data_IF_531681014862
#
_entry.id   IF_531681014862
#
_cell.length_a   1.000
_cell.length_b   1.000
_cell.length_c   1.000
_cell.angle_alpha   90.00
_cell.angle_beta   90.00
_cell.angle_gamma   90.00
#
_symmetry.space_group_name_H-M   'P 1'
#
loop_
_entity.id
_entity.type
_entity.pdbx_description
1 polymer ?
#
# COMPACT_ATOMS: atom_id res chain seq x y z
N UNK A 1 5.18 -1.00 -0.65
CA UNK A 1 5.55 0.05 -1.78
C UNK A 1 4.51 0.76 -1.94
N UNK A 2 5.40 1.47 -2.87
CA UNK A 2 5.16 2.64 -3.80
C UNK A 2 4.71 2.79 -5.48
N UNK A 3 3.72 2.87 -5.94
CA UNK A 3 3.01 2.88 -6.97
C UNK A 3 2.92 4.05 -7.29
N UNK A 4 3.45 4.61 -8.48
CA UNK A 4 3.07 6.18 -9.25
C UNK A 4 2.51 5.58 -10.39
N UNK A 5 1.81 6.58 -11.70
CA UNK A 5 1.85 6.69 -12.43
C UNK A 5 0.44 7.81 -12.94
N UNK A 6 0.49 8.67 -13.78
CA UNK A 6 -0.29 9.42 -14.29
C UNK A 6 -1.83 8.62 -14.94
N UNK A 7 -2.67 9.27 -15.04
CA UNK A 7 -4.49 8.89 -14.91
C UNK A 7 -4.03 7.89 -16.64
N UNK A 8 -4.64 7.17 -17.02
CA UNK A 8 -4.88 6.03 -18.11
C UNK A 8 -2.95 5.07 -18.60
N UNK A 9 -2.47 5.30 -17.37
CA UNK A 9 -1.39 4.29 -17.76
C UNK A 9 -1.27 2.90 -17.19
N UNK A 10 -2.41 2.65 -16.73
CA UNK A 10 -2.70 1.42 -16.31
C UNK A 10 -2.42 0.98 -14.53
N UNK A 11 -2.40 2.00 -14.21
CA UNK A 11 -1.67 2.01 -12.55
C UNK A 11 -3.15 1.30 -11.84
N UNK A 12 -4.67 1.33 -12.05
CA UNK A 12 -5.45 0.77 -11.22
C UNK A 12 -5.77 -0.39 -11.58
N UNK A 13 -5.10 -0.97 -13.11
CA UNK A 13 -5.36 -2.11 -13.38
C UNK A 13 -4.29 -2.73 -12.37
N UNK A 14 -3.62 -2.51 -12.30
CA UNK A 14 -1.86 -3.20 -11.26
C UNK A 14 -1.97 -3.08 -9.88
N UNK A 15 -3.00 -2.21 -9.35
CA UNK A 15 -3.10 -2.20 -7.63
C UNK A 15 -4.48 -3.76 -7.86
N UNK A 16 -5.36 -3.54 -8.71
CA UNK A 16 -6.48 -4.57 -8.94
C UNK A 16 -5.68 -6.04 -8.91
N UNK A 17 -4.74 -6.46 -9.79
CA UNK A 17 -3.87 -7.28 -9.93
C UNK A 17 -3.38 -7.63 -8.83
N UNK A 18 -2.38 -6.71 -8.20
CA UNK A 18 -1.97 -7.19 -6.99
C UNK A 18 -3.01 -7.81 -5.56
N UNK A 19 -3.87 -6.73 -5.89
CA UNK A 19 -5.17 -6.71 -4.43
C UNK A 19 -5.38 -8.50 -5.11
N UNK A 20 -5.56 -9.16 -6.07
CA UNK A 20 -6.45 -10.23 -6.29
C UNK A 20 -5.19 -11.08 -5.89
N UNK A 21 -3.72 -11.11 -6.12
CA UNK A 21 -2.89 -12.09 -5.55
C UNK A 21 -2.37 -11.93 -4.16
N UNK A 22 -2.95 -10.66 -3.08
CA UNK A 22 -3.16 -10.09 -2.02
C UNK A 22 -3.82 -12.17 -1.33
N UNK A 23 -5.36 -11.58 -2.24
CA UNK A 23 -6.51 -12.69 -1.72
C UNK A 23 -6.03 -13.84 -2.02
N UNK A 24 -5.49 -14.34 -2.87
CA UNK A 24 -5.51 -15.37 -3.39
C UNK A 24 -3.93 -15.71 -2.01
N UNK A 25 -3.33 -15.39 -1.43
CA UNK A 25 -2.16 -15.39 -0.42
C UNK A 25 -2.77 -16.58 0.79
N UNK A 26 -3.67 -16.87 0.76
CA UNK A 26 -4.55 -18.02 1.85
C UNK A 26 -5.28 -17.10 2.60
N UNK A 27 -5.47 -18.68 3.58
CA UNK A 27 -6.54 -17.92 4.23
C UNK A 27 -5.98 -16.97 5.58
N UNK A 28 -7.39 -16.92 6.89
CA UNK A 28 -6.79 -15.85 7.71
C UNK A 28 -5.75 -16.57 8.57
N UNK A 29 -4.90 -16.09 9.37
CA UNK A 29 -4.34 -16.39 10.67
C UNK A 29 -3.26 -15.85 11.33
N UNK A 30 -3.59 -15.46 13.22
CA UNK A 30 -2.70 -14.64 13.33
C UNK A 30 -3.56 -12.90 13.15
N UNK A 31 -4.38 -12.95 12.95
CA UNK A 31 -5.32 -11.66 12.79
C UNK A 31 -4.82 -10.58 10.84
N UNK A 32 -4.55 -11.72 10.25
CA UNK A 32 -4.24 -11.35 8.90
C UNK A 32 -5.42 -10.36 8.88
N UNK A 33 -4.65 -9.24 7.88
CA UNK A 33 -5.74 -7.99 7.19
C UNK A 33 -5.33 -7.54 6.13
N UNK A 34 -6.63 -7.66 5.47
CA UNK A 34 -6.56 -6.70 4.04
C UNK A 34 -7.39 -5.23 4.50
N UNK A 35 -6.48 -4.47 4.19
CA UNK A 35 -7.78 -2.95 4.64
C UNK A 35 -7.22 -2.48 3.24
N UNK A 36 -8.48 -1.98 2.34
CA UNK A 36 -8.69 -0.58 1.45
C UNK A 36 -9.14 0.87 1.83
N UNK A 37 -8.16 1.34 1.06
CA UNK A 37 -8.78 2.53 1.29
C UNK A 37 -8.79 3.77 -0.03
N UNK A 38 -9.63 4.36 0.02
CA UNK A 38 -9.77 4.85 -1.69
C UNK A 38 -10.93 5.92 -0.99
N UNK A 39 -9.60 7.55 -0.39
CA UNK A 39 -10.57 8.18 -0.27
C UNK A 39 -10.97 9.48 -1.62
N UNK A 40 -10.61 9.25 -3.08
CA UNK A 40 -11.61 9.73 -3.64
C UNK A 40 -12.96 9.17 -4.57
N UNK A 41 -13.25 8.06 -3.53
CA UNK A 41 -14.37 8.02 -4.07
C UNK A 41 -14.45 7.38 -5.49
N UNK A 42 -13.26 6.20 -6.21
CA UNK A 42 -12.94 6.59 -7.48
C UNK A 42 -13.14 4.95 -7.78
N UNK A 43 -12.07 4.37 -8.38
CA UNK A 43 -12.46 3.14 -8.35
C UNK A 43 -12.50 1.54 -7.62
N UNK A 44 -11.56 1.68 -6.74
CA UNK A 44 -11.47 0.73 -5.17
C UNK A 44 -12.77 0.93 -4.47
N UNK A 45 -13.10 1.99 -4.82
CA UNK A 45 -14.38 2.35 -3.83
C UNK A 45 -15.83 1.58 -4.33
N UNK A 46 -15.72 0.76 -5.56
CA UNK A 46 -16.86 0.05 -6.15
C UNK A 46 -16.55 -1.54 -5.56
N UNK A 47 -15.49 -1.69 -4.89
CA UNK A 47 -15.09 -3.13 -4.39
C UNK A 47 -15.95 -2.94 -2.77
N UNK A 48 -16.43 -3.79 -2.57
CA UNK A 48 -16.92 -4.15 -1.19
C UNK A 48 -16.08 -3.59 0.20
N UNK A 49 -16.27 -3.50 1.18
CA UNK A 49 -15.20 -2.74 2.30
C UNK A 49 -14.21 -2.09 2.32
N UNK A 50 -14.78 -1.69 1.25
CA UNK A 50 -13.34 -0.07 0.91
C UNK A 50 -13.85 0.83 1.22
N UNK A 51 -12.90 1.36 2.33
CA UNK A 51 -12.97 2.46 3.70
C UNK A 51 -12.85 3.79 2.75
N UNK A 52 -13.94 4.19 2.70
CA UNK A 52 -13.64 5.93 2.08
C UNK A 52 -14.09 7.00 2.93
N UNK A 53 -14.10 8.60 2.36
CA UNK A 53 -14.33 9.79 3.25
C UNK A 53 -15.90 9.47 3.95
N UNK A 54 -16.40 9.95 4.72
CA UNK A 54 -17.78 10.14 5.42
C UNK A 54 -18.60 11.02 4.18
N UNK A 55 -19.78 11.16 4.42
CA UNK A 55 -20.71 12.20 4.16
C UNK A 55 -20.79 13.44 4.05
N UNK A 56 -19.58 14.17 5.31
CA UNK A 56 -19.21 15.33 5.17
C UNK A 56 -18.01 15.17 4.42
N UNK A 57 -17.43 14.77 3.89
CA UNK A 57 -16.20 14.63 3.29
C UNK A 57 -14.70 14.61 4.27
N UNK A 58 -15.23 14.04 5.42
CA UNK A 58 -13.91 13.84 6.08
C UNK A 58 -13.40 12.37 6.39
N UNK A 59 -12.15 12.24 6.89
CA UNK A 59 -11.55 10.38 6.94
C UNK A 59 -11.32 10.03 8.06
N UNK A 60 -12.36 10.02 8.78
CA UNK A 60 -12.21 9.76 10.15
C UNK A 60 -12.18 8.02 10.32
N UNK A 61 -13.34 7.67 9.50
CA UNK A 61 -13.32 5.52 9.26
C UNK A 61 -12.21 5.85 8.88
N UNK A 62 -11.47 6.38 7.87
CA UNK A 62 -9.71 6.25 7.23
C UNK A 62 -8.49 6.23 8.03
N UNK A 63 -8.21 6.85 9.16
CA UNK A 63 -8.07 7.15 10.44
C UNK A 63 -7.99 6.24 11.40
N UNK A 64 -9.31 6.33 11.44
CA UNK A 64 -9.25 4.53 12.60
C UNK A 64 -9.32 3.30 12.04
N UNK A 65 -9.11 2.67 10.96
CA UNK A 65 -8.65 1.81 9.90
C UNK A 65 -7.15 1.98 9.97
N UNK A 66 -6.29 2.84 10.01
CA UNK A 66 -4.95 3.06 9.78
C UNK A 66 -4.61 2.83 11.59
N UNK A 67 -4.80 3.33 12.41
CA UNK A 67 -4.74 2.92 13.49
C UNK A 67 -5.45 1.61 14.05
N UNK A 68 -6.02 0.98 13.58
CA UNK A 68 -6.37 -0.44 14.14
C UNK A 68 -5.26 -1.45 13.26
N UNK A 69 -4.97 -0.78 12.09
CA UNK A 69 -3.51 -1.62 11.34
C UNK A 69 -2.39 -1.82 11.64
N UNK A 70 -2.24 -0.51 12.68
CA UNK A 70 -1.10 -0.46 13.12
C UNK A 70 -0.72 -1.16 14.85
N UNK A 71 -2.16 -0.99 15.11
CA UNK A 71 -2.47 -2.13 15.93
C UNK A 71 -1.88 -3.47 16.11
N UNK A 72 -2.15 -4.17 14.77
CA UNK A 72 -2.02 -5.61 14.50
C UNK A 72 -0.59 -5.73 13.99
N UNK A 73 0.36 -4.93 14.09
CA UNK A 73 1.45 -4.74 14.17
C UNK A 73 1.93 -5.13 15.22
N UNK A 74 1.88 -4.21 16.39
CA UNK A 74 2.13 -4.47 17.91
C UNK A 74 1.54 -5.92 18.33
N UNK A 75 0.46 -6.37 17.79
CA UNK A 75 0.03 -7.59 18.45
C UNK A 75 0.25 -8.85 17.64
N UNK A 76 1.12 -8.56 16.64
CA UNK A 76 1.87 -9.23 15.67
C UNK A 76 3.40 -9.28 16.12
N UNK A 77 3.64 -8.32 16.70
CA UNK A 77 5.25 -8.42 17.24
C UNK A 77 5.13 -9.19 18.17
N UNK A 78 4.59 -8.96 19.62
CA UNK A 78 3.74 -9.40 20.56
C UNK A 78 4.08 -11.34 20.72
N UNK A 79 3.06 -11.56 19.42
CA UNK A 79 3.02 -13.33 19.37
C UNK A 79 4.33 -13.34 19.43
N UNK A 80 5.58 -12.50 18.12
CA UNK A 80 6.70 -13.34 17.21
C UNK A 80 7.51 -13.12 19.07
N UNK A 81 7.72 -12.09 19.74
CA UNK A 81 8.38 -12.23 20.94
C UNK A 81 8.11 -13.20 21.91
N UNK A 82 6.92 -13.57 21.83
CA UNK A 82 6.25 -14.65 23.23
C UNK A 82 7.17 -16.10 22.53
N UNK A 83 6.72 -16.30 21.04
CA UNK A 83 7.38 -17.49 20.94
C UNK A 83 9.00 -17.15 20.97
N UNK A 84 9.93 -16.29 20.56
CA UNK A 84 10.90 -15.79 20.35
C UNK A 84 11.42 -16.52 21.72
N UNK A 85 11.20 -16.04 23.00
CA UNK A 85 11.51 -16.48 24.13
C UNK A 85 11.19 -17.70 24.40
N UNK A 86 10.33 -18.53 24.27
CA UNK A 86 10.06 -19.56 24.33
C UNK A 86 10.95 -20.53 23.60
N UNK A 87 11.04 -20.70 22.55
CA UNK A 87 12.36 -21.19 21.05
C UNK A 87 13.80 -20.84 21.63
N UNK A 88 13.92 -19.72 22.39
CA UNK A 88 15.43 -19.04 22.39
C UNK A 88 15.76 -18.56 21.29
N UNK A 89 15.38 -19.06 20.01
CA UNK A 89 15.43 -18.16 18.70
C UNK A 89 14.88 -16.93 18.02
N UNK A 90 15.47 -16.36 17.41
CA UNK A 90 14.63 -14.81 16.44
C UNK A 90 13.60 -15.93 16.02
N UNK A 91 11.90 -15.50 16.00
CA UNK A 91 11.31 -16.34 15.16
C UNK A 91 10.42 -15.52 14.15
N UNK A 92 10.27 -15.41 13.02
CA UNK A 92 9.80 -14.63 12.07
C UNK A 92 8.59 -15.21 11.70
N UNK A 93 7.53 -13.85 11.14
CA UNK A 93 6.09 -14.33 11.15
C UNK A 93 5.61 -15.33 10.11
N UNK A 94 6.55 -15.55 9.07
CA UNK A 94 6.63 -17.07 8.45
C UNK A 94 6.70 -17.72 8.95
N UNK A 95 7.78 -18.19 9.96
CA UNK A 95 8.26 -19.78 10.53
C UNK A 95 6.97 -20.02 11.58
N UNK A 96 5.80 -19.16 11.84
CA UNK A 96 4.50 -19.93 12.77
C UNK A 96 3.56 -19.49 12.20
N UNK A 97 3.42 -19.80 10.46
CA UNK A 97 2.48 -19.77 9.66
C UNK A 97 1.59 -18.40 9.93
N UNK A 98 2.10 -17.34 10.25
CA UNK A 98 1.10 -15.79 10.04
C UNK A 98 1.17 -15.81 8.37
N UNK A 99 -0.06 -14.89 7.93
CA UNK A 99 -0.38 -14.79 6.67
C UNK A 99 0.13 -13.34 6.42
N UNK A 100 0.84 -12.82 5.51
CA UNK A 100 0.63 -11.17 5.67
C UNK A 100 -0.46 -10.06 5.57
N UNK A 101 -0.68 -9.04 6.21
CA UNK A 101 -1.48 -8.22 6.53
C UNK A 101 -1.15 -7.04 5.07
N UNK A 102 -2.35 -6.25 4.56
CA UNK A 102 -1.80 -5.38 3.46
C UNK A 102 -2.78 -4.40 3.74
N UNK A 103 -2.58 -3.13 3.95
CA UNK A 103 -2.45 -2.16 3.45
C UNK A 103 -2.40 -0.95 2.64
N UNK A 104 -3.90 -1.35 1.19
CA UNK A 104 -4.18 -0.18 0.67
C UNK A 104 -4.24 1.12 0.36
N UNK A 105 -3.64 1.87 -0.26
CA UNK A 105 -4.34 3.40 0.04
C UNK A 105 -3.80 3.86 -1.53
N UNK A 106 -5.53 4.05 -2.04
CA UNK A 106 -5.15 5.05 -3.33
C UNK A 106 -4.85 6.16 -3.61
N UNK A 107 -4.86 6.99 -4.02
CA UNK A 107 -4.28 8.42 -4.29
C UNK A 107 -4.07 9.12 -2.81
N UNK A 108 -2.70 9.12 -2.14
CA UNK A 108 -2.80 9.25 -0.91
C UNK A 108 -2.42 10.65 -0.81
N UNK A 109 -2.40 11.70 -1.98
CA UNK A 109 -2.43 13.20 -2.04
C UNK A 109 -3.32 13.41 -1.68
N UNK A 110 -4.31 12.74 -2.08
CA UNK A 110 -6.20 13.62 -2.38
C UNK A 110 -5.87 13.51 -0.54
N UNK A 111 -5.78 11.82 0.29
CA UNK A 111 -6.28 11.77 1.62
C UNK A 111 -5.09 13.22 2.66
N UNK A 112 -4.42 13.32 1.91
CA UNK A 112 -3.11 14.23 2.43
C UNK A 112 -3.87 15.89 2.43
N UNK A 113 -4.78 16.33 1.22
CA UNK A 113 -4.82 17.33 1.14
C UNK A 113 -6.24 17.79 1.76
N UNK A 114 -7.22 16.53 1.96
CA UNK A 114 -8.41 17.05 3.00
C UNK A 114 -8.02 16.83 4.89
N UNK A 115 -6.89 16.55 5.20
CA UNK A 115 -7.35 16.14 6.24
C UNK A 115 -6.69 17.56 6.95
N UNK A 116 -6.89 18.03 8.38
CA UNK A 116 -6.68 19.37 9.07
C UNK A 116 -5.33 19.21 9.43
N UNK A 117 -4.31 19.84 9.44
CA UNK A 117 -3.03 20.03 9.40
C UNK A 117 -2.65 19.78 10.55
N UNK A 118 -3.14 19.71 12.12
CA UNK A 118 -2.76 19.98 13.53
C UNK A 118 -4.30 19.13 13.74
N UNK A 119 -3.54 18.34 15.49
CA UNK A 119 -4.83 17.93 16.09
C UNK A 119 -5.86 19.20 17.05
N UNK A 120 -6.69 19.07 17.44
CA UNK A 120 -7.44 19.73 18.08
C UNK A 120 -7.16 19.14 19.51
N UNK A 121 -7.73 19.90 20.55
CA UNK A 121 -7.93 19.47 22.27
C UNK A 121 -8.50 18.31 22.16
N UNK A 122 -9.22 18.07 21.44
CA UNK A 122 -11.11 17.41 21.70
C UNK A 122 -10.44 16.32 20.06
N UNK A 123 -9.43 16.25 19.38
CA UNK A 123 -9.62 14.93 18.74
C UNK A 123 -7.94 14.95 17.65
N UNK A 124 -8.17 14.02 17.78
CA UNK A 124 -6.45 13.82 16.76
C UNK A 124 -6.53 13.63 15.39
N UNK A 125 -7.81 13.55 15.07
CA UNK A 125 -7.96 13.92 13.74
C UNK A 125 -7.33 14.72 12.40
N UNK A 126 -5.87 14.51 12.61
CA UNK A 126 -5.15 15.30 11.53
C UNK A 126 -4.61 14.47 10.73
N UNK A 127 -3.55 15.83 9.37
CA UNK A 127 -2.08 15.32 8.98
C UNK A 127 -1.67 14.82 9.87
N UNK A 128 -0.73 15.54 10.60
CA UNK A 128 0.08 14.73 11.82
C UNK A 128 -0.12 13.36 12.17
N UNK A 129 -1.42 13.12 13.15
CA UNK A 129 -1.59 11.60 13.28
C UNK A 129 -1.62 10.71 11.75
N UNK A 130 -1.71 11.19 11.15
CA UNK A 130 -1.69 9.84 9.63
C UNK A 130 -0.31 9.71 9.41
N UNK A 131 0.54 10.88 9.67
CA UNK A 131 1.70 10.95 9.00
C UNK A 131 2.39 9.92 10.42
N UNK A 132 2.39 9.70 11.04
CA UNK A 132 2.76 9.32 12.51
C UNK A 132 2.43 7.75 12.56
N UNK A 133 0.98 7.40 12.21
CA UNK A 133 0.53 6.28 12.02
C UNK A 133 1.24 5.61 10.64
N UNK A 134 1.39 6.29 9.66
CA UNK A 134 1.94 5.74 8.42
C UNK A 134 3.49 5.84 8.56
N UNK A 135 3.98 6.43 9.03
CA UNK A 135 5.35 6.15 9.27
C UNK A 135 5.72 4.71 10.32
N UNK A 136 4.75 4.57 11.18
CA UNK A 136 5.25 3.77 12.18
C UNK A 136 4.69 2.26 11.36
N UNK A 137 3.66 2.42 10.48
CA UNK A 137 3.46 1.21 9.66
C UNK A 137 4.55 0.68 8.35
N UNK A 138 4.71 1.98 7.64
CA UNK A 138 6.12 1.67 6.76
C UNK A 138 7.22 1.14 7.62
N UNK A 139 8.02 1.52 8.82
CA UNK A 139 8.82 1.06 9.21
C UNK A 139 8.94 0.30 9.93
N UNK A 140 8.00 -0.41 10.84
CA UNK A 140 7.81 -1.86 11.65
C UNK A 140 6.69 -2.66 10.87
N UNK A 141 6.48 -2.57 9.81
CA UNK A 141 5.84 -3.66 9.18
C UNK A 141 6.19 -4.50 9.04
N UNK A 142 6.86 -4.41 8.31
CA UNK A 142 7.55 -5.69 7.61
C UNK A 142 8.37 -6.93 8.36
N UNK A 143 8.58 -6.16 10.03
CA UNK A 143 9.14 -7.43 10.93
C UNK A 143 7.97 -8.30 11.35
N UNK A 144 6.65 -7.40 11.27
CA UNK A 144 5.14 -8.11 11.38
C UNK A 144 4.86 -9.28 10.67
N UNK A 145 5.09 -8.89 8.68
CA UNK A 145 4.41 -9.39 8.06
C UNK A 145 2.90 -8.28 7.86
N UNK A 146 3.34 -6.89 7.73
CA UNK A 146 2.29 -5.96 7.97
C UNK A 146 3.08 -4.97 6.43
N UNK A 147 2.03 -4.95 5.36
CA UNK A 147 2.83 -4.46 4.06
C UNK A 147 1.74 -2.77 3.98
N UNK A 148 2.49 -2.12 3.29
CA UNK A 148 1.52 -0.89 2.75
C UNK A 148 1.89 -1.38 1.77
N UNK A 149 0.79 -0.41 0.56
CA UNK A 149 0.41 -0.77 -0.92
C UNK A 149 0.05 1.26 -0.74
N UNK A 150 0.91 1.87 -0.93
CA UNK A 150 0.56 3.55 -1.73
C UNK A 150 0.50 3.48 -2.96
N UNK A 151 -0.84 4.31 -3.59
CA UNK A 151 -0.81 4.50 -4.84
C UNK A 151 -0.93 6.32 -5.23
N UNK A 152 -0.05 6.90 -5.62
CA UNK A 152 -0.08 8.44 -5.92
C UNK A 152 -0.12 8.40 -7.54
N UNK A 153 -1.26 9.40 -8.28
CA UNK A 153 -1.45 10.17 -9.67
C UNK A 153 0.30 10.30 -10.06
N UNK A 154 1.13 11.43 -9.60
CA UNK A 154 1.94 11.72 -10.13
C UNK A 154 3.40 11.84 -8.69
N UNK A 155 4.28 11.34 -9.39
CA UNK A 155 5.61 11.54 -8.35
C UNK A 155 5.80 12.58 -7.61
N UNK A 156 5.31 13.87 -8.28
CA UNK A 156 5.38 15.07 -7.63
C UNK A 156 6.31 15.29 -6.38
N UNK A 157 7.21 15.92 -6.23
CA UNK A 157 7.69 16.27 -4.56
C UNK A 157 6.81 18.04 -4.13
N UNK A 158 6.18 18.55 -4.79
CA UNK A 158 5.54 19.47 -4.51
C UNK A 158 4.56 19.50 -4.13
N UNK A 159 3.98 20.30 -2.99
CA UNK A 159 3.16 20.43 -2.13
C UNK A 159 1.82 19.51 -2.02
N UNK A 160 2.44 18.52 -0.79
CA UNK A 160 1.09 17.62 -0.76
C UNK A 160 2.43 15.68 -0.96
N UNK A 161 2.95 16.30 -1.65
CA UNK A 161 4.16 14.81 -2.51
C UNK A 161 4.33 14.16 -0.88
N UNK A 162 4.71 12.81 -1.64
CA UNK A 162 5.17 11.47 -0.67
C UNK A 162 6.64 12.35 0.14
N UNK A 163 6.37 12.48 1.54
CA UNK A 163 7.18 12.58 2.12
C UNK A 163 8.66 12.02 2.15
N UNK A 164 9.35 12.38 1.87
CA UNK A 164 11.14 11.84 1.54
C UNK A 164 11.17 10.74 2.70
N UNK A 165 11.33 10.72 3.72
CA UNK A 165 11.30 9.40 4.75
C UNK A 165 10.33 8.36 4.38
N UNK A 166 9.09 8.79 4.16
CA UNK A 166 8.38 7.98 3.49
C UNK A 166 8.44 7.35 2.17
N UNK A 167 9.28 8.23 1.12
CA UNK A 167 9.74 7.58 -0.12
C UNK A 167 11.20 6.54 0.13
N UNK A 168 11.55 6.60 0.66
CA UNK A 168 12.74 6.07 1.12
C UNK A 168 12.77 4.86 2.16
N UNK A 169 11.68 4.72 2.73
CA UNK A 169 11.64 3.21 3.55
C UNK A 169 10.72 2.33 2.20
N UNK A 170 10.19 3.25 1.39
CA UNK A 170 9.36 2.45 0.25
C UNK A 170 10.23 1.14 -0.28
N UNK A 171 10.22 0.33 -0.27
CA UNK A 171 11.54 -0.94 -0.54
C UNK A 171 11.09 -0.97 -1.98
N UNK A 172 9.57 -1.62 -2.41
CA UNK A 172 9.52 -1.80 -4.10
C UNK A 172 9.11 -0.74 -4.79
N UNK A 173 9.14 -0.21 -5.65
CA UNK A 173 8.44 1.02 -6.56
C UNK A 173 7.82 0.13 -7.61
N UNK A 174 7.06 0.60 -8.06
CA UNK A 174 6.54 1.06 -9.46
C UNK A 174 6.14 2.14 -10.40
N UNK A 175 6.16 2.78 -11.00
CA UNK A 175 6.27 3.69 -11.96
C UNK A 175 5.32 3.21 -13.58
N UNK A 176 4.29 3.55 -13.59
CA UNK A 176 3.32 3.06 -14.96
C UNK A 176 3.68 4.40 -15.76
N UNK A 177 3.62 3.77 -16.99
CA UNK A 177 4.26 4.81 -18.09
C UNK A 177 4.96 6.05 -17.71
N UNK A 178 6.74 5.03 -17.68
CA UNK A 178 7.34 6.02 -16.73
C UNK A 178 7.95 7.05 -17.75
N UNK A 179 8.33 8.37 -17.43
CA UNK A 179 9.22 8.88 -17.79
C UNK A 179 10.69 9.14 -17.12
N UNK A 180 11.70 9.79 -18.06
CA UNK A 180 13.13 10.02 -16.78
C UNK A 180 12.59 11.04 -16.09
N UNK A 181 11.67 11.95 -16.23
CA UNK A 181 11.49 13.21 -15.31
C UNK A 181 10.77 12.52 -14.24
N UNK A 182 9.94 11.78 -14.41
CA UNK A 182 8.82 10.86 -13.41
C UNK A 182 9.85 9.88 -12.14
N UNK A 183 10.74 9.31 -13.08
CA UNK A 183 11.97 8.20 -12.49
C UNK A 183 12.82 8.97 -11.67
N UNK A 184 13.31 10.29 -11.86
CA UNK A 184 14.05 11.38 -10.70
C UNK A 184 13.31 11.23 -9.63
N UNK A 185 12.00 11.18 -9.56
CA UNK A 185 11.60 11.68 -8.14
C UNK A 185 11.26 10.57 -7.38
N UNK A 186 11.80 9.29 -8.12
CA UNK A 186 11.74 7.70 -7.04
C UNK A 186 12.93 7.52 -7.04
N UNK A 187 13.54 7.64 -8.37
CA UNK A 187 15.39 6.91 -8.17
C UNK A 187 16.13 7.91 -8.56
N UNK A 188 17.61 7.45 -7.96
CA UNK A 188 18.65 8.45 -8.46
C UNK A 188 18.95 7.96 -9.97
N UNK A 189 19.56 9.36 -10.59
CA UNK A 189 19.85 9.05 -11.14
C UNK A 189 20.79 7.92 -12.28
N UNK A 190 21.50 7.46 -12.14
CA UNK A 190 22.46 6.50 -11.78
C UNK A 190 22.15 5.00 -12.44
N UNK A 191 20.23 5.41 -11.91
CA UNK A 191 19.51 3.86 -11.56
C UNK A 191 18.84 3.58 -12.64
N UNK A 192 18.45 5.53 -13.26
CA UNK A 192 17.37 5.47 -14.60
C UNK A 192 18.28 6.08 -16.34
N UNK A 193 19.59 6.04 -16.01
CA UNK A 193 20.07 6.50 -17.00
C UNK A 193 20.25 5.81 -18.31
N UNK A 194 20.67 4.84 -18.14
CA UNK A 194 20.89 3.66 -18.93
C UNK A 194 19.63 3.15 -19.79
N UNK A 195 18.08 3.17 -19.06
CA UNK A 195 16.99 3.01 -19.49
C UNK A 195 16.60 3.38 -20.47
N UNK A 196 15.54 2.78 -21.47
CA UNK A 196 15.91 3.32 -23.25
C UNK A 196 14.76 3.99 -22.90
N UNK A 197 15.04 5.04 -23.84
CA UNK A 197 13.62 5.78 -24.39
C UNK A 197 12.84 5.21 -25.29
N UNK A 198 11.21 5.41 -24.72
CA UNK A 198 10.68 4.60 -25.70
C UNK A 198 9.19 4.91 -25.59
N UNK A 199 8.46 4.80 -26.52
CA UNK A 199 7.10 4.57 -25.75
C UNK A 199 5.97 4.07 -25.11
N UNK A 200 6.05 4.46 -23.95
CA UNK A 200 5.01 3.14 -23.12
C UNK A 200 3.69 3.43 -23.11
N UNK A 201 3.46 1.86 -23.28
CA UNK A 201 2.08 1.53 -23.15
C UNK A 201 1.01 1.56 -22.50
N UNK A 202 -0.21 1.69 -21.61
CA UNK A 202 -0.94 1.31 -20.53
C UNK A 202 -0.40 0.21 -20.13
N UNK A 203 0.01 -0.31 -18.51
CA UNK A 203 0.51 -1.64 -18.57
C UNK A 203 2.34 -1.62 -18.25
N UNK A 204 3.02 -0.92 -18.95
CA UNK A 204 4.06 -0.65 -19.15
C UNK A 204 5.21 0.09 -18.03
N UNK A 205 5.87 0.01 -17.22
CA UNK A 205 6.20 0.00 -16.00
C UNK A 205 7.52 -0.01 -15.55
N UNK A 206 8.71 0.57 -15.01
CA UNK A 206 9.39 0.61 -14.33
C UNK A 206 9.40 0.10 -12.58
N UNK A 207 10.13 -0.80 -12.29
CA UNK A 207 10.37 -1.47 -11.26
C UNK A 207 11.66 -1.68 -10.46
N UNK A 208 11.39 -1.87 -9.23
CA UNK A 208 12.82 -1.76 -8.83
C UNK A 208 12.22 -2.52 -6.67
N UNK A 209 12.86 -3.11 -6.17
CA UNK A 209 12.95 -4.05 -4.83
C UNK A 209 14.12 -4.03 -4.54
N UNK A 210 14.27 -3.52 -2.99
CA UNK A 210 15.34 -3.84 -2.43
C UNK A 210 15.57 -4.96 -1.42
N UNK A 211 15.00 -6.51 -2.77
CA UNK A 211 14.97 -7.92 -1.64
C UNK A 211 16.30 -8.68 -2.31
N UNK A 212 17.51 -7.64 -2.80
CA UNK A 212 18.81 -8.37 -3.27
C UNK A 212 18.84 -8.60 -4.96
N UNK A 213 17.41 -9.03 -5.54
CA UNK A 213 17.81 -9.35 -6.85
C UNK A 213 16.75 -8.73 -7.81
N UNK A 214 16.12 -7.26 -7.59
CA UNK A 214 15.51 -6.71 -8.12
C UNK A 214 16.37 -4.92 -8.25
N UNK A 215 16.94 -4.84 -7.31
CA UNK A 215 18.51 -3.72 -6.70
C UNK A 215 18.38 -2.29 -7.95
N UNK A 216 18.15 -3.10 -9.79
CA UNK A 216 18.37 -2.40 -10.59
C UNK A 216 17.08 -1.67 -10.88
N UNK A 217 16.53 -0.68 -11.42
CA UNK A 217 15.47 -0.58 -12.29
C UNK A 217 15.18 -1.40 -13.61
N UNK A 218 14.09 -2.18 -13.35
CA UNK A 218 14.15 -2.59 -14.57
C UNK A 218 12.16 -2.90 -15.37
N UNK A 219 12.42 -3.08 -16.58
CA UNK A 219 11.12 -3.27 -17.37
C UNK A 219 10.42 -4.01 -16.70
N UNK A 220 8.86 -3.65 -16.76
CA UNK A 220 7.86 -4.94 -16.44
C UNK A 220 6.55 -4.44 -17.37
N UNK A 221 5.84 -5.33 -17.58
CA UNK A 221 4.53 -4.97 -17.76
C UNK A 221 3.19 -5.67 -17.01
N UNK A 222 2.32 -5.08 -17.07
CA UNK A 222 1.18 -5.56 -16.08
C UNK A 222 0.54 -5.77 -17.10
N UNK A 223 -0.28 -6.69 -17.47
CA UNK A 223 -1.56 -7.47 -18.67
C UNK A 223 -2.81 -6.48 -18.35
N UNK A 224 -3.15 -6.42 -19.22
CA UNK A 224 -4.82 -6.09 -19.13
C UNK A 224 -5.83 -7.51 -18.57
N UNK A 225 -6.16 -7.09 -17.69
CA UNK A 225 -7.06 -8.23 -17.23
C UNK A 225 -8.25 -7.95 -17.55
N UNK A 226 -8.57 -9.64 -18.57
CA UNK A 226 -9.50 -10.20 -19.73
C UNK A 226 -10.66 -10.40 -18.72
N UNK A 227 -11.02 -10.60 -17.02
CA UNK A 227 -12.08 -11.24 -16.66
C UNK A 227 -12.78 -9.78 -16.10
N UNK A 228 -14.08 -10.00 -15.69
CA UNK A 228 -14.70 -8.78 -15.02
C UNK A 228 -13.87 -8.74 -13.52
N UNK A 229 -13.15 -8.39 -13.19
CA UNK A 229 -12.45 -7.96 -12.14
C UNK A 229 -12.70 -7.39 -10.87
N UNK A 230 -13.85 -6.49 -10.88
CA UNK A 230 -14.76 -5.92 -9.54
C UNK A 230 -15.44 -6.94 -9.18
N UNK A 231 -16.07 -7.78 -9.83
CA UNK A 231 -16.56 -9.05 -9.46
C UNK A 231 -16.04 -9.92 -8.94
N UNK A 232 -15.14 -10.27 -9.51
CA UNK A 232 -14.18 -11.73 -8.73
C UNK A 232 -13.38 -11.63 -7.41
N UNK A 233 -13.29 -9.96 -7.53
CA UNK A 233 -12.42 -9.65 -6.46
C UNK A 233 -13.51 -9.37 -5.42
N UNK A 234 -15.12 -8.57 -5.47
CA UNK A 234 -15.73 -8.47 -4.95
C UNK A 234 -16.26 -9.75 -4.32
N UNK A 235 -16.69 -10.88 -5.06
CA UNK A 235 -16.50 -12.33 -4.33
C UNK A 235 -15.78 -12.76 -3.38
N UNK A 236 -14.24 -12.31 -3.91
CA UNK A 236 -13.37 -12.54 -3.08
C UNK A 236 -13.38 -11.95 -1.65
N UNK A 237 -13.95 -10.66 -1.81
CA UNK A 237 -13.71 -9.73 -0.27
C UNK A 237 -14.59 -10.35 0.46
N UNK A 238 -15.94 -10.26 -0.38
CA UNK A 238 -17.32 -10.81 0.40
C UNK A 238 -16.78 -11.79 0.87
N UNK A 239 -16.59 -12.62 0.74
CA UNK A 239 -15.92 -14.12 0.99
C UNK A 239 -14.60 -14.26 2.38
N UNK A 240 -13.84 -13.54 1.98
CA UNK A 240 -12.72 -12.97 3.06
C UNK A 240 -13.33 -12.44 4.38
N UNK A 241 -14.22 -11.80 4.20
CA UNK A 241 -14.71 -11.04 5.32
C UNK A 241 -15.99 -11.97 6.45
N UNK A 242 -16.51 -12.18 5.26
CA UNK A 242 -17.59 -13.44 5.96
C UNK A 242 -17.07 -14.30 6.67
N UNK A 243 -15.97 -15.09 6.20
CA UNK A 243 -14.90 -16.07 6.92
C UNK A 243 -14.40 -15.35 8.61
N UNK A 244 -14.84 -14.52 8.80
CA UNK A 244 -14.02 -13.68 9.86
C UNK A 244 -14.80 -12.74 11.06
N UNK A 245 -15.96 -13.54 10.62
CA UNK A 245 -17.17 -12.94 11.44
C UNK A 245 -18.11 -14.07 12.15
N UNK A 246 -17.49 -15.27 11.40
CA UNK A 246 -17.64 -16.54 12.12
C UNK A 246 -17.04 -17.24 13.41
#
# INVERSE_FOLDING_TARGET
MLIAGKTRSGKTSGVLALLLQVLLAGPDCYDSKVVIVDPKQAELSRLPHTITLDENGEAISVITALKGFASTITYRQKVLNDYSEKTGNAVHWWDINMHPCFLFIDEYVALRAILPKKNTKDSDYSLETFDEILKRIVTMGASAGAFCIISIAEASVQEGGLPSMLRSAMSTRILFRPSKAEGLLLWDKEKIENLPERIYRPGDSWFSSTDGLHDLVSFVHFPNLEIPIYRELGNALESYYSNRNS
#
